data_IF_792753305232
#
_entry.id   IF_792753305232
#
_cell.length_a   1.000
_cell.length_b   1.000
_cell.length_c   1.000
_cell.angle_alpha   90.00
_cell.angle_beta   90.00
_cell.angle_gamma   90.00
#
_symmetry.space_group_name_H-M   'P 1'
#
loop_
_entity.id
_entity.type
_entity.pdbx_description
1 polymer ?
#
# COMPACT_ATOMS: atom_id res chain seq x y z
N UNK A 1 2.74 2.35 9.79
CA UNK A 1 3.27 1.24 9.41
C UNK A 1 2.96 0.46 8.42
N UNK A 2 2.29 0.79 6.91
CA UNK A 2 1.55 -0.39 6.10
C UNK A 2 2.34 -1.48 5.94
N UNK A 3 1.59 -3.17 5.98
CA UNK A 3 2.07 -3.98 5.62
C UNK A 3 2.46 -4.59 3.96
N UNK A 4 3.29 -5.52 4.21
CA UNK A 4 4.25 -5.77 2.89
C UNK A 4 2.80 -6.70 2.18
N UNK A 5 2.11 -7.18 2.85
CA UNK A 5 0.64 -7.65 2.32
C UNK A 5 0.30 -7.12 0.77
N UNK A 6 0.25 -7.65 -0.38
CA UNK A 6 -0.99 -6.75 -1.35
C UNK A 6 -2.11 -7.81 -1.43
N UNK A 7 -3.14 -7.02 -2.39
CA UNK A 7 -4.55 -7.71 -2.39
C UNK A 7 -4.68 -7.90 -3.95
N UNK A 8 -4.55 -8.98 -4.36
CA UNK A 8 -4.72 -9.71 -5.58
C UNK A 8 -5.84 -9.49 -6.37
N UNK A 9 -7.15 -9.51 -5.39
CA UNK A 9 -8.19 -9.98 -5.79
C UNK A 9 -9.24 -9.24 -4.36
N UNK A 10 -10.32 -8.27 -4.74
CA UNK A 10 -10.57 -7.49 -3.21
C UNK A 10 -11.77 -8.35 -2.80
N UNK A 11 -12.90 -8.85 -4.09
CA UNK A 11 -14.24 -9.71 -4.11
C UNK A 11 -13.84 -10.79 -4.22
N UNK A 12 -12.57 -11.42 -4.09
CA UNK A 12 -12.11 -12.90 -4.30
C UNK A 12 -13.67 -13.78 -3.83
N UNK A 13 -13.58 -14.15 -2.52
CA UNK A 13 -13.76 -14.91 -1.28
C UNK A 13 -15.38 -14.11 -1.24
N UNK A 14 -16.19 -15.11 -0.15
CA UNK A 14 -16.96 -14.26 0.05
C UNK A 14 -16.88 -13.77 1.59
N UNK A 15 -17.75 -12.79 1.82
CA UNK A 15 -17.55 -12.30 3.18
C UNK A 15 -17.50 -12.63 4.04
N UNK A 16 -17.97 -13.81 4.67
CA UNK A 16 -17.83 -14.52 5.99
C UNK A 16 -16.31 -14.79 6.29
N UNK A 17 -15.30 -15.39 4.69
CA UNK A 17 -14.48 -15.91 4.65
C UNK A 17 -13.53 -14.84 4.81
N UNK A 18 -13.48 -13.63 4.05
CA UNK A 18 -12.92 -12.60 4.20
C UNK A 18 -12.79 -11.98 6.03
N UNK A 19 -14.06 -11.88 6.26
CA UNK A 19 -14.29 -12.00 7.63
C UNK A 19 -13.41 -12.45 8.83
N UNK A 20 -13.45 -13.61 9.04
CA UNK A 20 -12.29 -15.01 9.73
C UNK A 20 -11.01 -14.54 9.27
N UNK A 21 -10.87 -14.55 7.74
CA UNK A 21 -9.61 -14.08 7.89
C UNK A 21 -8.94 -12.57 8.37
N UNK A 22 -9.95 -11.81 8.71
CA UNK A 22 -9.62 -10.49 9.24
C UNK A 22 -9.36 -10.39 10.81
N UNK A 23 -10.50 -11.12 11.17
CA UNK A 23 -10.33 -11.62 12.61
C UNK A 23 -8.94 -12.69 13.03
N UNK A 24 -8.61 -13.32 12.17
CA UNK A 24 -7.35 -14.15 12.81
C UNK A 24 -5.76 -13.73 12.43
N UNK A 25 -6.06 -12.87 11.67
CA UNK A 25 -4.64 -12.22 11.27
C UNK A 25 -3.66 -11.55 12.60
N UNK A 26 -2.70 -12.60 12.64
CA UNK A 26 -1.85 -12.26 14.27
C UNK A 26 -1.23 -10.86 14.18
N UNK A 27 -0.97 -10.25 12.81
CA UNK A 27 -0.42 -8.91 13.12
C UNK A 27 -1.13 -7.53 12.24
N UNK A 28 -2.82 -7.93 11.94
CA UNK A 28 -3.75 -7.26 12.29
C UNK A 28 -3.47 -6.31 11.16
N UNK A 29 -3.29 -7.05 9.83
CA UNK A 29 -3.03 -6.70 8.18
C UNK A 29 -3.88 -6.07 7.47
N UNK A 30 -5.41 -6.67 7.94
CA UNK A 30 -6.13 -6.64 6.77
C UNK A 30 -7.38 -6.23 7.82
N UNK A 31 -7.78 -4.98 6.73
CA UNK A 31 -9.37 -4.02 6.90
C UNK A 31 -10.11 -3.38 6.02
N UNK A 32 -11.26 -3.35 6.45
CA UNK A 32 -12.49 -2.59 5.61
C UNK A 32 -12.08 -1.30 5.59
N UNK A 33 -12.35 -0.74 4.31
CA UNK A 33 -11.73 0.37 3.96
C UNK A 33 -12.69 1.49 3.42
N UNK A 34 -13.54 2.74 3.55
CA UNK A 34 -14.51 2.75 2.44
C UNK A 34 -14.01 3.11 0.52
N UNK A 35 -15.29 2.89 0.53
CA UNK A 35 -15.10 2.58 -0.93
C UNK A 35 -14.64 4.13 -1.67
N UNK A 36 -14.53 5.37 -1.31
CA UNK A 36 -14.42 6.37 -1.79
C UNK A 36 -12.98 6.57 -1.20
N UNK A 37 -11.99 6.06 -0.32
CA UNK A 37 -10.61 5.97 -0.10
C UNK A 37 -9.98 4.77 -0.83
N UNK A 38 -10.69 4.00 -1.28
CA UNK A 38 -10.00 2.67 -1.91
C UNK A 38 -9.26 3.34 -2.88
N UNK A 39 -9.69 3.95 -4.16
CA UNK A 39 -8.59 4.39 -5.02
C UNK A 39 -7.63 5.32 -4.77
N UNK A 40 -7.41 6.12 -3.74
CA UNK A 40 -6.34 6.86 -3.30
C UNK A 40 -5.30 5.75 -2.66
N UNK A 41 -5.83 4.88 -1.76
CA UNK A 41 -5.09 3.67 -1.28
C UNK A 41 -4.67 2.47 -2.42
N UNK A 42 -4.80 2.57 -4.02
CA UNK A 42 -4.20 2.06 -4.82
C UNK A 42 -3.74 2.54 -5.49
N UNK A 43 -3.69 4.17 -5.51
CA UNK A 43 -2.87 4.56 -5.76
C UNK A 43 -1.27 4.69 -5.69
N UNK A 44 -1.45 4.67 -4.00
CA UNK A 44 -0.28 4.48 -2.99
C UNK A 44 0.20 3.24 -3.06
N UNK A 45 -0.29 2.15 -3.47
CA UNK A 45 0.43 1.50 -3.44
C UNK A 45 1.24 0.85 -4.72
N UNK A 46 0.66 1.65 -5.90
CA UNK A 46 1.76 1.17 -7.22
C UNK A 46 3.14 1.86 -6.83
N UNK A 47 3.64 2.80 -6.08
CA UNK A 47 4.77 3.35 -5.14
C UNK A 47 5.69 1.87 -4.35
N UNK A 48 4.54 1.03 -3.93
CA UNK A 48 5.30 0.33 -2.76
C UNK A 48 6.57 -0.56 -3.36
N UNK A 49 7.64 0.15 -2.38
CA UNK A 49 9.01 -1.00 -2.63
C UNK A 49 9.09 -1.75 -1.71
N UNK A 50 8.49 -3.38 -2.73
CA UNK A 50 8.02 -4.69 -1.79
C UNK A 50 9.63 -5.58 -2.38
N UNK A 51 10.78 -5.85 -1.21
CA UNK A 51 11.51 -6.50 -1.47
C UNK A 51 11.27 -8.07 -1.75
N UNK A 52 11.91 -8.89 -2.50
CA UNK A 52 11.79 -10.21 -2.97
C UNK A 52 11.70 -11.36 -1.37
N UNK A 53 10.95 -11.90 -1.11
CA UNK A 53 11.35 -12.53 -0.01
C UNK A 53 12.68 -13.06 0.02
N UNK A 54 12.73 -13.77 0.55
CA UNK A 54 14.13 -14.75 1.04
C UNK A 54 15.85 -13.92 -0.02
N UNK A 55 15.32 -12.82 -0.09
CA UNK A 55 16.47 -12.15 -0.36
C UNK A 55 16.96 -10.92 0.21
N UNK A 56 18.50 -10.72 0.21
CA UNK A 56 18.63 -9.19 1.16
C UNK A 56 18.15 -7.81 0.74
N UNK A 57 17.75 -7.44 1.79
CA UNK A 57 16.85 -6.07 1.81
C UNK A 57 17.74 -4.75 1.34
N UNK A 58 18.18 -4.30 -0.15
CA UNK A 58 19.17 -3.57 -0.39
C UNK A 58 18.71 -1.85 0.13
N UNK A 59 18.83 -1.18 1.49
CA UNK A 59 18.23 -0.70 2.29
C UNK A 59 18.92 0.57 1.35
N UNK A 60 19.64 0.86 0.05
CA UNK A 60 20.19 2.22 -0.95
C UNK A 60 19.19 1.87 -1.91
N UNK A 61 18.21 0.74 -2.33
CA UNK A 61 17.56 0.96 -3.09
C UNK A 61 15.87 1.29 -2.57
N UNK A 62 15.62 0.71 -1.36
CA UNK A 62 14.54 1.22 -0.46
C UNK A 62 14.86 2.96 -0.23
N UNK A 63 15.66 3.59 -0.04
CA UNK A 63 15.99 5.13 0.25
C UNK A 63 15.86 6.04 -1.33
N UNK A 64 16.38 4.94 -1.80
CA UNK A 64 16.14 5.56 -3.59
C UNK A 64 14.78 5.49 -3.96
N UNK A 65 13.40 4.66 -3.84
CA UNK A 65 12.49 4.50 -3.64
C UNK A 65 11.77 5.73 -2.90
N UNK A 66 12.23 5.79 -1.58
CA UNK A 66 11.43 6.79 -0.74
C UNK A 66 12.05 8.26 -1.09
N UNK A 67 13.06 8.57 -1.72
CA UNK A 67 13.40 9.87 -2.14
C UNK A 67 12.70 10.52 -3.23
N UNK A 68 12.17 8.97 -4.10
CA UNK A 68 11.32 9.23 -5.61
C UNK A 68 10.04 9.64 -5.10
N UNK A 69 9.04 8.86 -3.96
CA UNK A 69 8.07 9.30 -3.71
C UNK A 69 7.84 10.91 -3.03
N UNK A 70 8.76 10.85 -2.09
CA UNK A 70 8.73 12.26 -1.63
C UNK A 70 9.05 13.74 -2.31
N UNK A 71 9.66 13.29 -3.73
CA UNK A 71 9.70 14.57 -4.90
C UNK A 71 8.28 14.39 -5.97
N UNK A 72 8.04 13.03 -6.24
CA UNK A 72 6.70 12.85 -6.91
C UNK A 72 5.54 13.85 -6.16
N UNK A 73 5.22 13.64 -4.46
CA UNK A 73 4.22 14.31 -3.68
C UNK A 73 4.71 15.67 -3.23
N UNK A 74 5.92 15.97 -3.81
CA UNK A 74 5.96 17.58 -4.05
C UNK A 74 5.72 18.15 -4.97
N UNK A 75 5.79 17.59 -6.04
CA UNK A 75 5.81 18.20 -7.52
C UNK A 75 3.95 18.07 -8.14
N UNK A 76 3.27 17.11 -7.26
CA UNK A 76 2.00 17.15 -7.38
C UNK A 76 1.48 17.69 -6.65
N UNK A 77 1.87 18.34 -5.22
CA UNK A 77 1.16 19.81 -4.61
C UNK A 77 1.82 20.88 -4.83
N UNK A 78 2.91 20.87 -6.02
CA UNK A 78 3.43 22.59 -7.02
C UNK A 78 2.19 22.32 -7.67
N UNK A 79 1.67 21.42 -8.48
CA UNK A 79 0.66 21.57 -9.51
C UNK A 79 -0.66 21.90 -9.09
N UNK A 80 -1.16 21.77 -7.54
CA UNK A 80 -2.42 22.11 -7.39
C UNK A 80 -2.32 23.25 -6.76
N UNK A 81 -1.44 24.00 -6.33
CA UNK A 81 -1.10 25.91 -5.67
C UNK A 81 -1.09 26.45 -6.73
N UNK A 82 -1.67 26.00 -8.01
CA UNK A 82 -1.04 27.30 -9.00
C UNK A 82 -2.70 28.46 -9.37
N UNK A 83 -3.73 28.36 -8.60
CA UNK A 83 -4.38 29.82 -8.67
C UNK A 83 -4.63 30.89 -7.66
#
# INVERSE_FOLDING_TARGET
>A
DYGRSRVVRQDGDSEELIQEAIDTCPVDCIHWVDYTELKNLEDERKDQVIPVVGFPVDFATVRAGVRRRQKAKLGDRKSQGGH
#
